data_IF_980909922432
#
_entry.id   IF_980909922432
#
_cell.length_a   1.000
_cell.length_b   1.000
_cell.length_c   1.000
_cell.angle_alpha   90.00
_cell.angle_beta   90.00
_cell.angle_gamma   90.00
#
_symmetry.space_group_name_H-M   'P 1'
#
loop_
_entity.id
_entity.type
_entity.pdbx_description
1 polymer ?
#
# COMPACT_ATOMS: atom_id res chain seq x y z
N UNK A 1 -19.64 -16.44 60.08
CA UNK A 1 -19.20 -15.52 59.41
C UNK A 1 -19.24 -15.46 58.11
N UNK A 2 -20.48 -14.75 57.62
CA UNK A 2 -21.00 -15.64 55.90
C UNK A 2 -19.65 -14.49 55.27
N UNK A 3 -19.44 -15.12 54.16
CA UNK A 3 -18.78 -14.59 53.40
C UNK A 3 -19.43 -14.03 52.04
N UNK A 4 -19.16 -12.97 51.86
CA UNK A 4 -19.62 -12.52 50.60
C UNK A 4 -18.92 -12.36 49.29
N UNK A 5 -19.73 -13.45 48.55
CA UNK A 5 -18.93 -13.56 47.06
C UNK A 5 -19.66 -12.44 46.48
N UNK A 6 -18.54 -11.29 45.72
CA UNK A 6 -19.14 -10.42 44.93
C UNK A 6 -18.89 -10.88 43.52
N UNK A 7 -20.14 -11.21 43.04
CA UNK A 7 -19.94 -11.14 41.56
C UNK A 7 -19.72 -10.56 40.84
N UNK A 8 -18.77 -9.97 40.55
CA UNK A 8 -18.36 -9.12 39.01
C UNK A 8 -19.57 -9.56 37.74
N UNK A 9 -20.38 -8.66 38.00
CA UNK A 9 -21.23 -8.81 36.61
C UNK A 9 -20.27 -8.77 35.40
N UNK A 10 -20.11 -9.61 34.47
CA UNK A 10 -19.53 -9.28 33.46
C UNK A 10 -20.50 -8.37 32.28
N UNK A 11 -19.77 -6.88 32.44
CA UNK A 11 -20.60 -6.36 31.39
C UNK A 11 -20.84 -6.71 30.29
N UNK A 12 -21.83 -7.21 29.86
CA UNK A 12 -21.57 -7.61 28.19
C UNK A 12 -21.64 -6.93 27.07
N UNK A 13 -20.70 -6.35 26.46
CA UNK A 13 -20.15 -5.50 25.88
C UNK A 13 -21.19 -5.84 24.73
N UNK A 14 -21.67 -4.76 24.13
CA UNK A 14 -22.64 -4.36 22.53
C UNK A 14 -21.70 -5.01 21.72
N UNK A 15 -21.52 -5.65 20.84
CA UNK A 15 -20.60 -6.00 19.98
C UNK A 15 -20.48 -4.85 19.00
N UNK A 16 -19.06 -4.26 18.89
CA UNK A 16 -18.50 -3.18 17.97
C UNK A 16 -19.71 -2.49 16.79
N UNK A 17 -19.65 -1.46 16.31
CA UNK A 17 -20.32 -1.40 15.09
C UNK A 17 -19.48 -1.69 13.66
N UNK A 18 -20.21 -2.56 12.77
CA UNK A 18 -18.90 -2.26 11.23
C UNK A 18 -20.00 -1.71 10.71
N UNK A 19 -18.98 -0.41 10.09
CA UNK A 19 -19.47 0.39 8.87
C UNK A 19 -18.76 0.10 7.54
N UNK A 20 -19.57 -0.26 6.36
CA UNK A 20 -19.16 -0.78 5.20
C UNK A 20 -18.84 0.69 4.15
N UNK A 21 -18.09 1.36 3.53
CA UNK A 21 -18.42 2.11 2.89
C UNK A 21 -18.40 1.70 1.27
N UNK A 22 -19.55 0.85 0.95
CA UNK A 22 -18.91 0.92 -0.60
C UNK A 22 -20.63 0.41 -1.41
N UNK A 23 -20.72 0.97 -2.23
CA UNK A 23 -22.31 0.78 -2.91
C UNK A 23 -22.40 -0.78 -2.92
N UNK A 24 -23.86 -0.40 -3.00
CA UNK A 24 -24.63 -2.05 -2.94
C UNK A 24 -24.35 -2.43 -4.55
N UNK A 25 -23.59 -1.74 -5.51
CA UNK A 25 -22.91 -2.28 -6.83
C UNK A 25 -21.61 -3.12 -7.10
N UNK A 26 -20.96 -2.46 -5.65
CA UNK A 26 -19.65 -2.73 -5.40
C UNK A 26 -19.37 -4.12 -4.80
N UNK A 27 -18.62 -5.21 -5.47
CA UNK A 27 -18.43 -6.64 -5.27
C UNK A 27 -17.52 -6.23 -4.10
N UNK A 28 -17.48 -6.88 -3.12
CA UNK A 28 -17.48 -7.43 -1.57
C UNK A 28 -17.37 -8.63 -1.28
N UNK A 29 -16.26 -9.24 -1.14
CA UNK A 29 -16.01 -10.78 -0.89
C UNK A 29 -16.58 -11.06 0.41
N UNK A 30 -17.74 -12.13 0.42
CA UNK A 30 -17.97 -12.73 1.87
C UNK A 30 -17.68 -13.00 2.89
N UNK A 31 -16.21 -13.86 2.76
CA UNK A 31 -15.09 -13.90 3.44
C UNK A 31 -14.03 -12.24 4.24
N UNK A 32 -14.11 -11.67 3.51
CA UNK A 32 -14.01 -10.50 4.16
C UNK A 32 -14.52 -9.45 5.21
N UNK A 33 -16.06 -10.22 4.86
CA UNK A 33 -17.66 -9.49 5.63
C UNK A 33 -17.40 -10.39 7.14
N UNK A 34 -16.84 -11.21 6.88
CA UNK A 34 -16.76 -12.23 8.12
C UNK A 34 -15.72 -12.11 8.97
N UNK A 35 -14.94 -11.43 8.10
CA UNK A 35 -13.53 -11.54 8.74
C UNK A 35 -13.93 -10.00 9.52
N UNK A 36 -14.63 -8.80 9.29
CA UNK A 36 -14.85 -7.49 10.13
C UNK A 36 -16.00 -8.20 11.24
N UNK A 37 -16.85 -8.98 10.88
CA UNK A 37 -17.55 -9.08 12.20
C UNK A 37 -16.69 -10.01 13.14
N UNK A 38 -15.82 -10.82 12.92
CA UNK A 38 -15.05 -11.57 13.58
C UNK A 38 -14.02 -10.44 14.40
N UNK A 39 -13.63 -9.41 14.27
CA UNK A 39 -13.02 -8.39 14.43
C UNK A 39 -13.53 -7.40 15.33
N UNK A 40 -15.10 -7.26 15.18
CA UNK A 40 -16.03 -6.88 15.82
C UNK A 40 -16.56 -7.36 17.14
N UNK A 41 -16.27 -8.93 16.99
CA UNK A 41 -16.31 -9.03 18.04
C UNK A 41 -14.93 -9.50 18.87
N UNK A 42 -14.02 -8.92 18.83
CA UNK A 42 -12.77 -8.67 19.84
C UNK A 42 -13.05 -8.06 21.22
N UNK A 43 -12.11 -8.30 22.47
CA UNK A 43 -12.81 -7.45 23.60
C UNK A 43 -12.30 -6.16 22.94
N UNK A 44 -13.06 -4.75 24.04
CA UNK A 44 -12.10 -3.71 23.57
C UNK A 44 -12.84 -2.92 22.26
N UNK A 45 -13.47 -3.81 21.05
CA UNK A 45 -13.26 -3.10 20.16
C UNK A 45 -14.48 -1.96 19.82
N UNK A 46 -14.11 -0.94 19.36
CA UNK A 46 -15.87 -0.46 19.64
C UNK A 46 -16.12 -0.07 18.25
N UNK A 47 -15.44 0.00 16.55
CA UNK A 47 -15.58 0.31 15.65
C UNK A 47 -14.56 -0.33 14.60
N UNK A 48 -15.49 -0.81 13.70
CA UNK A 48 -14.79 -1.60 12.40
C UNK A 48 -15.21 -0.59 11.31
N UNK A 49 -14.16 0.59 10.31
CA UNK A 49 -14.60 0.92 9.45
C UNK A 49 -13.84 0.26 8.16
N UNK A 50 -14.80 -0.56 6.87
CA UNK A 50 -14.63 -1.32 6.09
C UNK A 50 -14.83 -0.57 4.74
N UNK A 51 -13.13 -0.37 4.37
CA UNK A 51 -13.04 0.70 2.70
C UNK A 51 -13.53 -0.22 1.72
N UNK A 52 -14.03 0.15 0.36
CA UNK A 52 -14.48 -0.31 -0.93
C UNK A 52 -13.48 -1.13 -1.57
N UNK A 53 -12.30 -0.90 -1.51
CA UNK A 53 -11.53 -2.24 -1.30
C UNK A 53 -10.97 -3.33 -0.55
N UNK A 54 -11.97 -3.32 0.50
CA UNK A 54 -12.22 -4.68 1.52
C UNK A 54 -11.72 -5.96 0.43
N UNK A 55 -11.04 -6.86 0.84
CA UNK A 55 -10.63 -7.92 1.06
C UNK A 55 -10.09 -9.15 2.01
N UNK A 56 -10.15 -10.55 1.34
CA UNK A 56 -9.72 -11.15 2.60
C UNK A 56 -8.14 -11.11 3.30
N UNK A 57 -7.61 -10.94 4.09
CA UNK A 57 -6.46 -10.64 4.70
C UNK A 57 -5.94 -12.24 5.77
N UNK A 58 -4.90 -12.17 5.84
CA UNK A 58 -4.68 -13.41 6.99
C UNK A 58 -4.20 -12.94 8.36
N UNK A 59 -5.51 -13.37 8.79
CA UNK A 59 -5.94 -13.19 10.66
C UNK A 59 -6.85 -11.84 10.79
N UNK A 60 -7.02 -10.80 9.65
CA UNK A 60 -7.33 -9.54 9.75
C UNK A 60 -7.85 -9.53 8.40
N UNK A 61 -8.90 -8.83 7.53
CA UNK A 61 -9.46 -8.21 6.31
C UNK A 61 -8.47 -6.83 6.42
N UNK A 62 -8.17 -7.17 5.12
CA UNK A 62 -7.27 -5.79 4.48
C UNK A 62 -8.53 -4.94 3.48
N UNK A 63 -8.31 -3.30 4.14
CA UNK A 63 -8.93 -2.32 3.43
C UNK A 63 -10.20 -2.19 4.97
N UNK A 64 -9.27 -1.90 6.01
CA UNK A 64 -10.51 -1.73 7.18
C UNK A 64 -9.30 -0.76 7.88
N UNK A 65 -10.26 -0.19 8.70
CA UNK A 65 -9.81 0.80 9.90
C UNK A 65 -10.58 0.37 11.06
N UNK A 66 -10.05 -0.35 12.34
CA UNK A 66 -10.40 -0.55 13.55
C UNK A 66 -10.03 -0.45 14.62
N UNK A 67 -11.25 0.44 15.36
CA UNK A 67 -11.00 1.59 16.51
C UNK A 67 -11.44 0.63 17.98
N UNK A 68 -10.26 0.16 18.64
CA UNK A 68 -10.40 -0.86 19.90
C UNK A 68 -9.69 0.12 21.37
N UNK A 69 -10.00 -0.01 22.60
CA UNK A 69 -9.88 0.05 23.80
C UNK A 69 -8.50 -0.68 24.28
N UNK A 70 -8.23 -2.00 23.11
CA UNK A 70 -7.30 -2.68 23.33
C UNK A 70 -5.95 -2.79 22.19
N UNK A 71 -5.16 -2.73 22.16
CA UNK A 71 -4.04 -3.09 20.95
C UNK A 71 -3.96 -4.44 20.60
N UNK A 72 -4.03 -4.48 19.15
CA UNK A 72 -3.72 -6.18 18.34
C UNK A 72 -3.24 -5.90 17.16
N UNK A 73 -1.92 -6.14 17.78
CA UNK A 73 -0.67 -6.11 16.76
C UNK A 73 -0.75 -7.08 15.19
N UNK A 74 -1.73 -7.83 15.46
CA UNK A 74 -2.58 -8.83 14.54
C UNK A 74 -3.33 -7.70 13.75
N UNK A 75 -4.22 -6.93 13.76
CA UNK A 75 -4.98 -5.96 13.01
C UNK A 75 -4.27 -5.23 12.75
N UNK A 76 -2.50 -4.63 12.37
CA UNK A 76 -1.96 -3.79 11.34
C UNK A 76 -1.52 -5.04 10.49
N UNK A 77 -0.95 -6.56 10.71
CA UNK A 77 -0.22 -7.37 10.23
C UNK A 77 1.43 -7.48 10.17
N UNK A 78 1.64 -8.22 9.05
CA UNK A 78 3.56 -8.82 9.17
C UNK A 78 4.05 -7.36 8.06
N UNK A 79 3.38 -6.73 7.55
CA UNK A 79 4.44 -5.11 7.05
C UNK A 79 3.87 -3.83 7.26
N UNK A 80 4.35 -3.81 8.95
CA UNK A 80 4.34 -2.96 9.99
C UNK A 80 4.72 -1.24 8.87
N UNK A 81 4.02 -0.61 8.40
CA UNK A 81 4.80 0.73 7.99
C UNK A 81 5.03 0.85 6.26
N UNK A 82 3.95 -0.37 5.72
CA UNK A 82 3.45 -0.32 4.40
C UNK A 82 2.61 0.56 3.82
N UNK A 83 3.44 1.80 2.69
CA UNK A 83 2.74 2.76 2.38
C UNK A 83 3.05 3.18 0.98
N UNK A 84 2.92 4.26 0.37
CA UNK A 84 2.83 4.40 -0.52
C UNK A 84 3.40 6.32 -0.84
N UNK A 85 4.55 6.28 -1.12
CA UNK A 85 5.24 7.58 -1.34
C UNK A 85 5.12 7.72 -2.62
N UNK A 86 4.70 9.75 -3.31
CA UNK A 86 4.92 10.01 -4.42
C UNK A 86 6.09 11.24 -4.39
N UNK A 87 6.86 11.01 -5.67
CA UNK A 87 7.97 12.25 -5.53
C UNK A 87 7.72 12.61 -7.25
N UNK A 88 7.40 13.81 -7.12
CA UNK A 88 8.23 14.95 -8.40
C UNK A 88 9.29 14.40 -8.91
N UNK A 89 9.08 13.80 -10.30
CA UNK A 89 10.55 13.69 -10.89
C UNK A 89 10.86 14.59 -12.17
N UNK A 90 11.92 15.20 -12.47
CA UNK A 90 12.30 15.35 -13.93
C UNK A 90 13.29 15.23 -14.83
N UNK A 91 12.87 14.61 -16.02
CA UNK A 91 13.37 13.94 -16.88
C UNK A 91 14.03 14.92 -17.83
N UNK A 92 14.85 14.83 -18.28
CA UNK A 92 15.05 15.80 -19.95
C UNK A 92 14.50 15.27 -21.08
N UNK A 93 14.64 14.03 -20.83
CA UNK A 93 13.62 13.13 -21.89
C UNK A 93 13.12 11.85 -21.30
N UNK A 94 11.99 11.52 -21.09
CA UNK A 94 11.30 10.34 -21.00
C UNK A 94 10.90 9.28 -22.24
N UNK A 95 12.01 8.27 -22.46
CA UNK A 95 11.63 7.22 -23.74
C UNK A 95 11.64 6.05 -22.73
N UNK A 96 10.38 5.27 -22.47
CA UNK A 96 9.97 4.15 -21.67
C UNK A 96 11.18 3.31 -21.94
N UNK A 97 10.81 2.87 -22.67
CA UNK A 97 11.81 1.64 -23.26
C UNK A 97 13.64 1.84 -23.09
N UNK A 98 14.18 3.02 -23.20
CA UNK A 98 15.35 2.85 -22.95
C UNK A 98 15.73 3.39 -20.89
N UNK A 99 14.23 4.16 -20.23
CA UNK A 99 14.61 3.99 -18.64
C UNK A 99 14.37 3.42 -18.34
N UNK A 100 13.26 2.09 -18.36
CA UNK A 100 12.92 1.06 -18.02
C UNK A 100 14.25 -0.23 -17.99
N UNK A 101 15.13 -0.18 -19.10
CA UNK A 101 17.01 -0.80 -18.48
C UNK A 101 17.64 -0.21 -17.85
N UNK A 102 17.10 1.23 -17.14
CA UNK A 102 17.81 1.88 -16.00
C UNK A 102 17.24 1.67 -15.16
N UNK A 103 16.26 0.96 -14.99
CA UNK A 103 16.15 1.00 -13.11
C UNK A 103 16.80 -0.15 -12.68
N UNK A 104 17.48 0.47 -11.11
CA UNK A 104 18.19 -0.41 -10.32
C UNK A 104 18.16 -1.28 -9.99
N UNK A 105 18.78 -2.53 -9.76
CA UNK A 105 18.66 -3.69 -8.79
C UNK A 105 17.88 -3.07 -7.45
N UNK A 106 16.49 -3.46 -7.59
CA UNK A 106 15.78 -2.98 -5.96
C UNK A 106 15.37 -4.23 -5.25
N UNK A 107 16.04 -5.77 -5.85
CA UNK A 107 15.70 -7.18 -5.12
C UNK A 107 16.70 -7.11 -3.83
N UNK A 108 18.17 -6.46 -3.88
CA UNK A 108 18.82 -6.05 -2.55
C UNK A 108 19.42 -5.21 -2.89
N UNK A 109 19.82 -4.75 -1.10
CA UNK A 109 20.13 -4.01 -0.45
C UNK A 109 21.22 -2.87 -1.25
N UNK A 110 21.56 -1.50 -1.08
CA UNK A 110 22.56 -0.80 -1.80
C UNK A 110 23.76 -1.11 -1.28
N UNK A 111 24.92 -0.77 -2.06
CA UNK A 111 26.32 -1.08 -1.46
C UNK A 111 26.53 -0.24 -0.08
N UNK A 112 27.36 0.07 0.23
CA UNK A 112 28.12 1.15 1.02
C UNK A 112 28.69 2.16 0.13
N UNK A 113 29.17 2.21 -0.41
CA UNK A 113 29.01 3.48 -0.96
C UNK A 113 28.33 4.05 -2.26
N UNK A 114 26.84 3.29 -1.96
CA UNK A 114 25.75 4.20 -3.01
C UNK A 114 25.72 5.32 -2.90
N UNK A 115 25.87 6.22 -4.05
CA UNK A 115 25.29 7.49 -3.35
C UNK A 115 23.92 7.84 -3.30
N UNK A 116 23.31 6.92 -3.12
CA UNK A 116 21.44 7.36 -2.80
C UNK A 116 21.49 7.67 -1.02
N UNK A 117 22.91 7.04 -0.45
CA UNK A 117 22.80 7.03 1.22
C UNK A 117 23.03 9.18 1.17
N UNK A 118 23.71 9.35 0.64
CA UNK A 118 23.94 10.64 0.69
C UNK A 118 22.48 11.58 0.70
N UNK A 119 21.13 10.97 0.61
CA UNK A 119 19.57 11.32 0.69
C UNK A 119 19.04 10.90 1.72
N UNK A 120 19.75 10.04 3.00
CA UNK A 120 19.44 9.69 4.08
C UNK A 120 20.21 10.56 5.72
N UNK A 121 19.25 11.74 5.47
CA UNK A 121 20.17 12.39 6.71
C UNK A 121 19.45 11.72 7.93
N UNK A 122 19.01 10.69 8.51
CA UNK A 122 18.56 10.58 9.65
C UNK A 122 19.20 9.29 9.96
N UNK A 123 19.06 9.51 11.45
CA UNK A 123 19.62 8.22 11.99
C UNK A 123 18.35 6.30 12.04
N UNK A 124 19.18 5.41 11.59
CA UNK A 124 18.06 4.42 10.96
C UNK A 124 17.15 3.76 11.60
N UNK A 125 15.90 3.77 11.98
CA UNK A 125 15.57 3.61 13.21
C UNK A 125 15.87 2.28 13.44
N UNK A 126 15.92 2.14 14.87
CA UNK A 126 16.55 0.99 15.42
C UNK A 126 17.31 0.42 14.91
N UNK A 127 18.52 0.95 14.47
CA UNK A 127 19.82 0.69 13.80
C UNK A 127 19.45 -0.53 12.82
N UNK A 128 18.32 -0.78 12.22
CA UNK A 128 18.10 -2.14 11.22
C UNK A 128 18.60 -1.39 9.82
N UNK A 129 19.83 -1.85 9.73
CA UNK A 129 20.20 -2.07 8.48
C UNK A 129 19.94 -2.95 6.95
N UNK A 130 19.49 -3.57 7.39
CA UNK A 130 19.31 -5.21 6.83
C UNK A 130 17.86 -5.44 6.00
N UNK A 131 18.18 -4.92 4.60
CA UNK A 131 16.95 -4.84 3.57
C UNK A 131 16.27 -3.91 3.65
N UNK A 132 17.41 -2.31 3.88
CA UNK A 132 16.64 -1.07 3.48
C UNK A 132 17.30 -0.81 2.43
N UNK A 133 16.82 -0.10 1.82
CA UNK A 133 16.58 0.36 -0.14
C UNK A 133 16.15 -1.24 -0.62
N UNK A 134 15.94 -1.84 -0.49
CA UNK A 134 14.83 -2.77 -0.89
C UNK A 134 13.33 -2.58 -1.10
N UNK A 135 13.25 -3.19 -2.53
CA UNK A 135 11.62 -3.27 -2.99
C UNK A 135 10.45 -4.10 -2.15
N UNK A 136 11.16 -5.14 -2.35
CA UNK A 136 10.02 -6.54 -2.13
C UNK A 136 8.95 -7.56 -2.96
N UNK A 137 8.47 -8.30 -2.92
CA UNK A 137 7.47 -8.50 -3.54
C UNK A 137 6.32 -8.43 -3.18
N UNK A 138 5.24 -9.36 -3.62
CA UNK A 138 3.45 -9.36 -3.56
C UNK A 138 3.37 -8.08 -4.30
N UNK A 139 2.57 -7.57 -3.81
CA UNK A 139 1.78 -6.13 -4.24
C UNK A 139 2.46 -5.10 -3.73
N UNK A 140 4.28 -4.65 -3.82
CA UNK A 140 5.34 -3.90 -4.04
C UNK A 140 5.47 -3.47 -4.92
N UNK A 141 6.00 -2.63 -5.57
CA UNK A 141 6.25 -1.75 -7.00
C UNK A 141 7.21 -0.36 -7.05
N UNK A 142 7.86 -0.39 -7.59
CA UNK A 142 8.39 1.57 -8.05
C UNK A 142 7.41 1.58 -9.11
N UNK A 143 7.46 2.88 -9.41
CA UNK A 143 6.80 3.44 -10.91
C UNK A 143 6.83 4.83 -11.14
N UNK A 144 7.20 4.67 -12.64
CA UNK A 144 7.37 6.35 -13.13
C UNK A 144 6.17 6.65 -13.94
N UNK A 145 5.13 7.31 -13.17
CA UNK A 145 3.95 7.39 -13.93
C UNK A 145 4.04 8.74 -14.12
N UNK A 146 2.75 9.63 -15.37
CA UNK A 146 2.50 10.59 -15.27
C UNK A 146 1.19 10.86 -14.96
N UNK A 147 1.06 12.08 -14.90
CA UNK A 147 0.10 12.92 -14.25
C UNK A 147 -0.75 13.07 -15.47
N UNK A 148 -2.27 12.61 -15.83
CA UNK A 148 -3.16 12.48 -16.30
C UNK A 148 -4.20 13.25 -16.86
N UNK A 149 -5.35 13.19 -16.00
CA UNK A 149 -5.93 14.20 -15.78
C UNK A 149 -5.91 15.11 -14.37
N UNK A 150 -6.03 16.21 -14.76
CA UNK A 150 -6.15 17.23 -13.52
C UNK A 150 -7.80 18.04 -12.60
N UNK A 151 -8.31 17.05 -11.81
CA UNK A 151 -9.94 17.51 -11.91
C UNK A 151 -9.98 18.89 -11.11
N UNK A 152 -9.04 19.16 -9.90
CA UNK A 152 -8.71 20.24 -8.85
C UNK A 152 -7.39 21.14 -9.22
N UNK A 153 -6.99 21.99 -9.99
CA UNK A 153 -5.77 22.91 -11.08
C UNK A 153 -5.29 23.02 -9.76
N UNK A 154 -5.90 23.98 -8.80
CA UNK A 154 -5.22 24.81 -7.70
C UNK A 154 -4.68 23.98 -6.44
N UNK A 155 -5.02 22.82 -6.42
CA UNK A 155 -5.27 22.29 -5.38
C UNK A 155 -3.58 21.00 -6.45
N UNK A 156 -3.63 20.47 -7.40
CA UNK A 156 -2.26 19.96 -8.27
C UNK A 156 -1.09 21.00 -7.93
N UNK A 157 -1.26 22.35 -8.40
CA UNK A 157 -0.64 23.49 -8.22
C UNK A 157 -0.03 23.58 -6.65
N UNK A 158 -0.19 23.82 -5.76
CA UNK A 158 0.06 23.19 -4.30
C UNK A 158 0.94 22.07 -3.99
N UNK A 159 0.70 21.33 -4.87
CA UNK A 159 1.42 19.72 -4.81
C UNK A 159 2.35 20.20 -5.81
N UNK A 160 2.59 20.88 -6.41
CA UNK A 160 4.02 20.91 -7.67
C UNK A 160 3.63 20.17 -8.65
N UNK A 161 2.42 19.80 -8.89
CA UNK A 161 2.17 19.25 -9.93
C UNK A 161 1.18 19.22 -10.91
N UNK A 162 1.59 19.56 -12.55
CA UNK A 162 0.45 19.55 -13.58
C UNK A 162 0.31 18.26 -14.40
N UNK A 163 -0.50 18.46 -15.46
CA UNK A 163 -0.70 17.10 -16.58
C UNK A 163 0.52 17.30 -17.07
N UNK A 164 0.65 16.50 -17.64
CA UNK A 164 1.78 15.22 -18.03
C UNK A 164 3.14 15.90 -17.11
N UNK A 165 3.53 16.29 -16.12
CA UNK A 165 4.37 16.12 -15.39
C UNK A 165 4.24 14.73 -14.80
N UNK A 166 5.98 14.40 -14.55
CA UNK A 166 6.32 12.58 -14.61
C UNK A 166 6.30 13.02 -12.44
N UNK A 167 5.99 11.87 -11.87
CA UNK A 167 6.12 11.02 -10.70
C UNK A 167 7.04 9.81 -10.55
N UNK A 168 7.44 9.93 -9.64
CA UNK A 168 7.84 8.03 -9.43
C UNK A 168 6.82 7.92 -8.00
N UNK A 169 6.19 6.86 -7.63
CA UNK A 169 5.61 6.52 -7.14
C UNK A 169 6.07 5.03 -6.29
N UNK A 170 6.20 4.68 -5.42
CA UNK A 170 7.11 4.10 -4.41
C UNK A 170 6.23 3.30 -3.34
N UNK A 171 5.57 1.85 -3.62
CA UNK A 171 4.89 1.11 -2.62
C UNK A 171 5.72 0.26 -2.24
N UNK A 172 6.21 0.37 -0.53
CA UNK A 172 7.03 -0.51 0.15
C UNK A 172 6.75 0.07 1.89
N UNK A 173 7.08 -1.60 2.63
CA UNK A 173 7.11 -1.25 3.75
C UNK A 173 8.26 -1.45 4.51
N UNK A 174 8.13 -1.74 6.04
CA UNK A 174 9.26 -2.31 6.59
C UNK A 174 9.97 -3.50 6.31
N UNK A 175 9.71 -4.31 5.40
CA UNK A 175 9.90 -5.34 4.91
C UNK A 175 10.46 -6.48 5.86
N UNK A 176 11.28 -7.39 6.38
CA UNK A 176 11.34 -8.36 6.93
C UNK A 176 11.39 -7.43 8.45
N UNK A 177 11.52 -6.83 9.05
CA UNK A 177 11.51 -5.60 10.05
C UNK A 177 10.06 -6.01 11.14
N UNK A 178 8.77 -5.67 10.08
CA UNK A 178 7.89 -5.59 10.41
C UNK A 178 6.95 -7.24 10.91
N UNK A 179 7.83 -7.89 9.93
CA UNK A 179 7.58 -9.44 10.29
C UNK A 179 8.43 -9.95 11.71
N UNK A 180 9.35 -9.68 11.54
CA UNK A 180 9.82 -10.22 12.91
C UNK A 180 8.96 -9.75 14.04
N UNK A 181 9.00 -7.91 13.91
CA UNK A 181 8.19 -7.31 14.94
C UNK A 181 6.73 -8.27 15.51
N UNK A 182 5.69 -8.92 14.43
CA UNK A 182 4.77 -9.56 14.51
C UNK A 182 5.02 -10.81 15.08
N UNK A 183 5.75 -11.39 14.58
CA UNK A 183 6.22 -13.18 14.87
C UNK A 183 6.63 -12.91 15.75
N UNK A 184 7.32 -12.12 16.52
CA UNK A 184 7.97 -12.17 18.41
C UNK A 184 6.94 -12.01 19.16
N UNK A 185 5.35 -11.11 18.74
CA UNK A 185 4.59 -11.06 19.07
C UNK A 185 4.15 -12.15 19.68
N UNK A 186 3.11 -12.94 18.59
CA UNK A 186 2.67 -13.90 18.02
C UNK A 186 3.07 -15.14 18.69
N UNK A 187 4.24 -15.82 18.30
CA UNK A 187 5.00 -16.98 19.04
C UNK A 187 4.58 -16.85 20.53
N UNK A 188 4.31 -15.68 21.40
CA UNK A 188 4.45 -16.03 23.01
C UNK A 188 2.78 -15.80 23.31
N UNK A 189 1.99 -14.72 22.21
CA UNK A 189 0.73 -14.05 22.40
C UNK A 189 -0.53 -14.58 21.27
N UNK A 190 0.03 -15.21 20.20
CA UNK A 190 -0.67 -15.82 19.02
C UNK A 190 -1.85 -14.58 18.70
N UNK A 191 -3.06 -14.65 18.52
CA UNK A 191 -3.64 -13.50 18.27
C UNK A 191 -3.91 -12.37 18.89
N UNK A 192 -4.11 -12.57 20.27
CA UNK A 192 -4.18 -11.74 21.42
C UNK A 192 -3.57 -10.28 21.62
N UNK A 193 -4.09 -9.47 22.62
CA UNK A 193 -3.50 -7.98 22.20
C UNK A 193 -2.17 -7.81 23.05
N UNK A 194 -1.54 -6.90 22.99
CA UNK A 194 -0.27 -6.66 23.01
C UNK A 194 -0.21 -6.40 24.84
N UNK A 195 0.28 -7.17 25.37
CA UNK A 195 0.32 -7.19 27.08
C UNK A 195 1.19 -5.91 27.84
N UNK A 196 1.81 -5.15 26.84
CA UNK A 196 2.24 -4.25 26.95
C UNK A 196 2.50 -2.78 25.45
N UNK A 197 1.18 -2.59 25.69
CA UNK A 197 1.12 -1.54 24.31
C UNK A 197 2.37 -0.62 24.07
N UNK A 198 2.94 0.13 24.92
CA UNK A 198 3.66 1.06 25.14
C UNK A 198 5.40 0.48 24.36
N UNK A 199 5.77 -0.88 25.06
CA UNK A 199 6.82 -0.69 24.65
C UNK A 199 6.56 -2.18 22.99
N UNK A 200 5.49 -2.19 22.69
CA UNK A 200 5.18 -2.65 21.13
C UNK A 200 4.65 -1.48 20.49
N UNK A 201 4.61 -0.22 20.56
CA UNK A 201 3.94 1.09 20.01
C UNK A 201 6.01 1.66 19.65
N UNK A 202 6.67 1.57 20.62
CA UNK A 202 8.06 1.70 20.29
C UNK A 202 8.64 1.18 19.02
N UNK A 203 8.81 0.12 18.88
CA UNK A 203 9.22 -1.25 18.31
C UNK A 203 8.25 -0.58 16.36
N UNK A 204 7.06 -0.42 16.96
CA UNK A 204 5.88 -0.43 15.91
C UNK A 204 6.52 0.98 15.06
N UNK A 205 6.89 1.87 15.70
CA UNK A 205 6.70 3.17 14.97
C UNK A 205 8.18 3.37 14.56
N UNK A 206 9.64 2.63 15.29
CA UNK A 206 10.87 2.40 14.24
C UNK A 206 10.07 1.71 12.99
N UNK A 207 9.39 0.75 12.95
CA UNK A 207 9.02 0.14 11.50
C UNK A 207 8.50 0.66 10.63
N UNK A 208 7.58 1.89 11.50
CA UNK A 208 6.82 2.97 10.19
C UNK A 208 7.55 4.06 10.12
N UNK A 209 8.35 4.67 10.80
CA UNK A 209 9.49 5.40 10.56
C UNK A 209 11.13 4.79 8.92
N UNK A 210 11.03 3.15 9.45
CA UNK A 210 11.83 2.57 8.49
C UNK A 210 11.16 2.30 7.12
N UNK A 211 9.75 2.12 7.16
CA UNK A 211 9.31 1.93 6.02
C UNK A 211 9.20 3.44 5.28
N UNK A 212 9.07 4.65 5.85
CA UNK A 212 9.25 6.01 5.13
C UNK A 212 10.67 6.31 4.51
N UNK A 213 11.61 5.49 5.17
CA UNK A 213 12.83 5.87 5.11
C UNK A 213 13.67 5.07 3.91
N UNK A 214 12.68 3.85 3.76
CA UNK A 214 12.63 2.52 2.83
C UNK A 214 12.46 3.31 1.25
N UNK A 215 11.18 3.93 1.40
CA UNK A 215 10.56 4.48 0.29
C UNK A 215 11.46 5.39 -0.42
N UNK A 216 12.05 6.91 0.79
CA UNK A 216 12.79 7.59 0.15
C UNK A 216 14.59 7.13 -0.32
N UNK A 217 14.46 6.02 0.07
CA UNK A 217 16.15 5.34 -0.54
C UNK A 217 15.91 5.04 -1.39
N UNK A 218 14.71 3.85 -1.98
CA UNK A 218 14.14 3.64 -3.47
C UNK A 218 14.47 4.58 -3.97
N UNK A 219 13.31 5.65 -3.94
CA UNK A 219 12.88 6.72 -5.00
C UNK A 219 14.74 7.68 -5.12
N UNK A 220 15.69 7.62 -4.41
CA UNK A 220 17.12 7.97 -4.81
C UNK A 220 17.80 7.06 -5.38
N UNK A 221 17.54 6.03 -5.61
CA UNK A 221 18.29 4.84 -5.92
C UNK A 221 17.83 5.23 -7.18
N UNK A 222 16.34 5.15 -7.65
CA UNK A 222 15.62 4.99 -9.08
C UNK A 222 16.11 6.94 -9.43
N UNK A 223 16.18 7.56 -8.74
CA UNK A 223 16.25 8.95 -9.55
C UNK A 223 17.47 9.42 -10.12
N UNK A 224 18.67 8.39 -9.43
CA UNK A 224 20.00 8.65 -9.64
C UNK A 224 20.40 7.79 -11.21
N UNK A 225 19.69 6.74 -10.91
CA UNK A 225 19.86 5.68 -12.06
C UNK A 225 19.39 6.01 -13.26
N UNK A 226 18.31 7.02 -13.47
CA UNK A 226 17.17 7.49 -14.47
C UNK A 226 18.52 8.88 -14.82
N UNK A 227 19.15 9.65 -13.94
CA UNK A 227 19.83 10.92 -14.11
C UNK A 227 18.88 11.85 -13.51
N UNK A 228 17.78 11.60 -12.83
CA UNK A 228 17.05 12.89 -12.33
C UNK A 228 17.57 13.55 -10.97
N UNK A 229 16.89 14.92 -10.31
CA UNK A 229 17.09 14.91 -9.14
C UNK A 229 16.52 14.10 -8.43
N UNK A 230 17.22 14.00 -7.39
CA UNK A 230 16.11 13.42 -5.69
C UNK A 230 15.52 14.52 -5.79
N UNK A 231 13.87 14.73 -5.00
CA UNK A 231 13.01 14.96 -4.95
C UNK A 231 12.68 14.73 -3.28
N UNK A 232 11.80 15.41 -2.15
CA UNK A 232 11.04 15.27 -1.48
C UNK A 232 9.40 14.73 -1.78
N UNK A 233 8.57 13.72 -1.32
CA UNK A 233 7.92 13.19 -1.90
C UNK A 233 6.85 14.46 -1.36
N UNK A 234 5.75 14.25 -2.32
CA UNK A 234 4.48 15.36 -2.21
C UNK A 234 3.13 14.05 -0.94
N UNK A 235 3.62 13.10 -1.42
CA UNK A 235 2.74 12.35 -0.40
C UNK A 235 3.70 11.07 -0.31
N UNK A 236 3.65 10.76 1.07
CA UNK A 236 4.03 9.59 1.89
C UNK A 236 3.30 9.09 2.59
N UNK A 237 2.16 8.03 2.52
CA UNK A 237 1.04 7.82 3.60
C UNK A 237 1.24 6.31 3.68
N UNK A 238 1.54 5.98 5.09
CA UNK A 238 1.37 4.74 5.71
C UNK A 238 -0.23 3.98 5.77
N UNK A 239 -0.30 2.95 5.37
CA UNK A 239 -1.78 1.98 5.62
C UNK A 239 -1.85 0.66 6.28
N UNK A 240 -0.81 0.38 7.04
CA UNK A 240 -0.48 -0.59 7.64
C UNK A 240 0.15 -0.34 9.18
N UNK A 241 -0.43 0.31 10.22
CA UNK A 241 -0.19 1.20 11.16
C UNK A 241 -1.30 1.06 12.69
N UNK A 242 -0.98 1.09 13.49
CA UNK A 242 -1.50 1.44 14.74
C UNK A 242 -1.09 2.79 15.37
N UNK A 243 -2.17 3.64 15.12
CA UNK A 243 -1.95 5.12 16.31
C UNK A 243 -3.04 5.22 17.57
N UNK A 244 -2.66 5.66 18.12
CA UNK A 244 -3.51 6.13 19.04
C UNK A 244 -4.75 7.65 18.91
N UNK A 245 -5.40 7.55 19.29
CA UNK A 245 -6.45 8.35 18.78
C UNK A 245 -7.39 8.89 19.83
N UNK A 246 -7.90 9.64 20.06
CA UNK A 246 -9.03 10.09 21.26
C UNK A 246 -9.04 9.21 21.87
N UNK A 247 -7.81 8.75 23.23
CA UNK A 247 -7.74 7.52 23.75
C UNK A 247 -8.03 5.90 23.74
N UNK A 248 -8.33 6.01 22.08
CA UNK A 248 -8.32 4.46 21.63
C UNK A 248 -7.39 4.10 20.81
N UNK A 249 -7.14 3.04 20.35
CA UNK A 249 -5.53 2.45 19.48
C UNK A 249 -6.58 2.42 17.85
N UNK A 250 -6.49 3.29 17.19
CA UNK A 250 -6.80 3.00 15.40
C UNK A 250 -5.95 2.52 14.81
N UNK A 251 -6.43 1.26 14.69
CA UNK A 251 -5.64 0.09 13.90
C UNK A 251 -5.66 0.21 12.22
N UNK A 252 -4.72 0.09 11.61
CA UNK A 252 -4.78 0.08 9.73
C UNK A 252 -4.46 -1.16 9.51
N UNK A 253 -5.08 -1.64 8.65
CA UNK A 253 -4.68 -2.85 7.92
C UNK A 253 -4.99 -2.80 6.00
N UNK A 254 -4.24 -2.15 5.50
CA UNK A 254 -5.00 -1.86 3.70
C UNK A 254 -5.52 -0.47 4.13
N UNK A 255 -5.49 0.37 4.66
CA UNK A 255 -6.48 1.75 4.86
C UNK A 255 -5.49 2.75 5.49
N UNK A 256 -5.70 3.68 4.69
CA UNK A 256 -4.52 5.15 4.33
C UNK A 256 -5.49 6.00 5.64
N UNK A 257 -4.16 6.89 5.87
CA UNK A 257 -5.06 7.75 7.07
C UNK A 257 -6.25 8.91 5.86
N UNK A 258 -6.81 9.26 6.31
CA UNK A 258 -7.68 10.43 5.79
C UNK A 258 -8.17 11.62 6.08
N UNK A 259 -7.65 12.27 6.96
CA UNK A 259 -8.21 13.45 7.66
C UNK A 259 -8.00 14.41 7.25
N UNK A 260 -7.88 14.90 6.47
CA UNK A 260 -7.19 16.32 5.78
C UNK A 260 -6.39 16.45 5.11
N UNK A 261 -5.73 14.98 4.45
CA UNK A 261 -4.41 15.05 4.09
C UNK A 261 -4.63 14.29 2.34
N UNK A 262 -3.48 14.78 1.57
CA UNK A 262 -3.52 14.10 0.28
C UNK A 262 -3.01 12.33 0.28
N UNK A 263 -3.78 11.73 -0.56
CA UNK A 263 -3.29 10.27 -0.36
C UNK A 263 -3.41 9.65 -1.99
N UNK A 264 -2.54 9.32 -2.38
CA UNK A 264 -2.64 7.99 -3.60
C UNK A 264 -3.19 6.75 -3.20
N UNK A 265 -4.32 6.92 -4.11
CA UNK A 265 -5.11 6.01 -3.96
C UNK A 265 -4.69 4.45 -5.54
N UNK A 266 -3.47 3.62 -4.99
CA UNK A 266 -3.15 2.75 -6.23
C UNK A 266 -4.21 1.97 -7.00
N UNK A 267 -3.82 2.14 -8.64
CA UNK A 267 -4.92 1.06 -9.37
C UNK A 267 -4.24 0.34 -9.83
N UNK A 268 -3.70 -0.47 -10.61
CA UNK A 268 -2.66 -1.33 -11.14
C UNK A 268 -1.72 -1.04 -12.41
N UNK A 269 -1.21 -1.46 -12.65
CA UNK A 269 0.08 -1.45 -13.43
C UNK A 269 -0.71 -1.00 -14.92
N UNK A 270 -2.01 -1.42 -14.73
CA UNK A 270 -2.72 -1.17 -16.46
C UNK A 270 -3.70 -0.18 -16.24
N UNK A 271 -4.09 0.37 -15.55
CA UNK A 271 -4.85 1.30 -15.15
C UNK A 271 -4.83 2.30 -14.40
N UNK A 272 -5.13 3.59 -14.06
CA UNK A 272 -5.19 5.21 -13.48
C UNK A 272 -4.78 4.96 -11.80
N UNK A 273 -3.83 5.48 -11.52
CA UNK A 273 -3.91 5.61 -9.94
C UNK A 273 -4.71 6.91 -9.60
N UNK A 274 -5.18 7.26 -8.37
CA UNK A 274 -5.74 8.69 -8.20
C UNK A 274 -5.63 9.40 -7.01
N UNK A 275 -4.70 10.45 -7.34
CA UNK A 275 -4.58 11.40 -6.51
C UNK A 275 -5.66 12.27 -5.69
N UNK A 276 -6.20 11.78 -4.72
CA UNK A 276 -7.17 12.28 -3.97
C UNK A 276 -6.50 13.36 -2.88
N UNK A 277 -7.91 14.40 -2.63
CA UNK A 277 -8.01 14.54 -1.34
C UNK A 277 -8.79 14.17 -0.25
N UNK A 278 -8.36 14.05 0.62
CA UNK A 278 -9.43 13.00 1.74
C UNK A 278 -9.96 13.65 3.38
N UNK A 279 -11.06 13.36 3.41
CA UNK A 279 -11.67 13.90 4.58
C UNK A 279 -12.64 12.89 5.01
N UNK A 280 -11.89 11.73 5.55
CA UNK A 280 -12.85 10.86 6.21
C UNK A 280 -12.77 11.52 7.44
N UNK A 281 -14.01 11.20 8.34
CA UNK A 281 -14.27 11.56 9.80
C UNK A 281 -14.17 10.57 10.83
N UNK A 282 -14.76 10.05 11.83
CA UNK A 282 -14.80 9.44 12.58
C UNK A 282 -15.62 8.68 12.23
N UNK A 283 -16.58 8.40 11.62
CA UNK A 283 -17.83 7.14 11.49
C UNK A 283 -16.65 6.52 9.98
N UNK A 284 -15.72 6.99 9.38
CA UNK A 284 -14.48 6.34 8.39
C UNK A 284 -13.60 5.81 8.94
N UNK A 285 -13.39 6.19 10.74
CA UNK A 285 -11.84 5.61 11.41
C UNK A 285 -11.07 6.41 10.94
N UNK A 286 -11.11 8.21 10.43
CA UNK A 286 -10.70 8.71 9.46
C UNK A 286 -9.46 8.33 8.62
N UNK A 287 -9.64 7.45 7.99
CA UNK A 287 -9.63 6.54 6.74
C UNK A 287 -10.59 6.87 5.63
N UNK A 288 -9.18 6.11 4.56
CA UNK A 288 -9.84 6.27 3.00
C UNK A 288 -9.32 4.39 2.51
N UNK A 289 -9.19 4.14 1.35
CA UNK A 289 -8.94 3.02 0.49
C UNK A 289 -7.34 3.17 0.43
N UNK A 290 -6.82 2.61 0.09
CA UNK A 290 -5.09 2.49 -0.08
C UNK A 290 -4.92 2.34 -1.43
N UNK A 291 -5.79 1.48 -2.17
CA UNK A 291 -5.63 0.74 -3.58
C UNK A 291 -6.72 0.58 -4.29
N UNK A 292 -6.61 -0.45 -5.00
CA UNK A 292 -7.84 -1.16 -6.18
C UNK A 292 -8.35 -2.44 -5.08
N UNK A 293 -8.14 -3.03 -4.22
CA UNK A 293 -7.77 -4.05 -3.54
C UNK A 293 -7.97 -5.23 -4.42
N UNK A 294 -7.76 -6.82 -3.77
CA UNK A 294 -8.05 -7.68 -4.63
C UNK A 294 -9.22 -8.28 -4.85
N UNK A 295 -9.51 -9.10 -6.19
CA UNK A 295 -10.82 -9.91 -6.40
C UNK A 295 -10.63 -11.24 -5.98
N UNK A 296 -9.56 -11.52 -6.01
CA UNK A 296 -8.65 -13.36 -5.83
C UNK A 296 -7.93 -13.18 -4.98
N UNK A 297 -8.02 -14.85 -4.64
CA UNK A 297 -6.41 -15.13 -4.05
C UNK A 297 -5.38 -15.21 -4.97
N UNK A 298 -4.20 -15.21 -4.16
CA UNK A 298 -3.04 -15.18 -5.27
C UNK A 298 -2.92 -16.69 -5.83
N UNK A 299 -3.19 -18.02 -5.66
CA UNK A 299 -3.24 -19.12 -6.05
C UNK A 299 -4.16 -19.02 -7.59
N UNK A 300 -5.61 -18.52 -7.19
CA UNK A 300 -6.54 -17.81 -8.27
C UNK A 300 -6.24 -17.53 -9.35
N UNK A 301 -5.69 -16.27 -9.31
CA UNK A 301 -4.62 -15.25 -9.97
C UNK A 301 -3.67 -16.19 -10.95
N UNK A 302 -2.73 -16.90 -10.35
CA UNK A 302 -2.10 -17.63 -10.94
C UNK A 302 -2.36 -18.76 -11.68
N UNK A 303 -3.47 -19.24 -11.25
CA UNK A 303 -4.16 -20.36 -12.17
C UNK A 303 -5.20 -19.32 -13.60
N UNK A 304 -5.30 -18.82 -13.45
CA UNK A 304 -6.78 -18.40 -13.90
C UNK A 304 -5.64 -17.32 -15.30
N UNK A 305 -4.34 -16.66 -14.99
CA UNK A 305 -3.40 -15.52 -15.24
C UNK A 305 -2.60 -16.55 -16.69
N UNK A 306 -2.49 -17.89 -15.98
CA UNK A 306 -1.68 -18.74 -16.57
C UNK A 306 -2.20 -19.30 -18.01
N UNK A 307 -3.53 -19.57 -17.60
CA UNK A 307 -4.77 -19.94 -19.00
C UNK A 307 -5.11 -18.96 -19.59
N UNK A 308 -4.98 -17.25 -19.12
CA UNK A 308 -5.65 -16.54 -20.48
C UNK A 308 -4.29 -15.21 -21.06
N UNK A 309 -3.01 -15.59 -20.27
CA UNK A 309 -2.13 -14.28 -20.76
C UNK A 309 -0.63 -15.54 -20.73
N UNK A 310 0.14 -14.89 -22.06
CA UNK A 310 1.42 -15.36 -22.19
C UNK A 310 2.14 -14.35 -20.91
N UNK A 311 3.38 -14.38 -21.06
CA UNK A 311 4.49 -13.55 -20.23
C UNK A 311 4.40 -12.27 -20.78
N UNK A 312 4.74 -12.35 -22.09
CA UNK A 312 5.15 -11.27 -22.93
C UNK A 312 3.74 -9.91 -23.32
N UNK A 313 2.37 -10.54 -23.21
CA UNK A 313 1.28 -9.95 -22.88
C UNK A 313 1.41 -9.33 -21.37
N UNK A 314 1.65 -9.78 -20.48
CA UNK A 314 1.86 -9.36 -19.36
C UNK A 314 3.10 -8.17 -18.93
N UNK A 315 4.02 -8.12 -20.07
CA UNK A 315 5.11 -7.37 -19.86
C UNK A 315 5.00 -5.92 -20.56
N UNK A 316 3.91 -5.35 -21.43
CA UNK A 316 3.08 -4.51 -21.92
C UNK A 316 1.86 -4.45 -21.64
N UNK A 317 1.30 -3.12 -21.01
CA UNK A 317 -0.03 -3.41 -20.69
C UNK A 317 -0.89 -2.74 -21.42
N UNK A 318 -2.31 -2.58 -21.46
CA UNK A 318 -3.43 -1.39 -21.75
C UNK A 318 -3.49 -0.25 -22.46
N UNK A 319 -2.62 0.61 -21.17
CA UNK A 319 -2.32 1.90 -21.44
C UNK A 319 -0.88 1.88 -21.73
N UNK A 320 -0.25 1.18 -22.61
CA UNK A 320 1.60 1.39 -22.69
C UNK A 320 2.21 1.30 -22.20
N UNK A 321 2.33 0.69 -21.08
CA UNK A 321 3.11 1.12 -19.69
C UNK A 321 4.06 -0.25 -19.87
N UNK A 322 5.60 -0.37 -19.10
CA UNK A 322 6.48 -1.16 -19.67
C UNK A 322 6.49 -1.97 -18.13
N UNK A 323 6.69 -3.06 -18.06
CA UNK A 323 6.66 -3.63 -17.29
C UNK A 323 8.23 -4.47 -16.58
N UNK A 324 9.01 -4.12 -15.66
CA UNK A 324 10.05 -4.80 -15.54
C UNK A 324 9.68 -5.44 -14.19
N UNK A 325 9.94 -7.30 -14.41
CA UNK A 325 9.61 -8.04 -13.82
C UNK A 325 10.29 -9.28 -14.43
N UNK A 326 11.18 -9.96 -13.47
CA UNK A 326 12.32 -11.01 -13.21
C UNK A 326 11.63 -12.31 -13.32
N UNK A 327 10.71 -12.02 -12.38
CA UNK A 327 9.45 -13.06 -11.52
C UNK A 327 7.99 -13.45 -12.83
N UNK A 328 8.38 -14.40 -13.37
CA UNK A 328 7.08 -14.99 -14.14
C UNK A 328 5.84 -15.43 -13.10
N UNK A 329 6.26 -15.77 -11.98
CA UNK A 329 5.11 -16.30 -11.40
C UNK A 329 4.41 -14.93 -10.82
N UNK A 330 5.06 -13.91 -9.78
CA UNK A 330 4.86 -12.77 -9.93
C UNK A 330 3.88 -11.87 -10.62
N UNK A 331 4.43 -11.89 -12.21
CA UNK A 331 3.20 -11.29 -12.90
C UNK A 331 1.90 -11.99 -13.11
N UNK A 332 1.79 -12.98 -13.02
CA UNK A 332 0.65 -13.76 -13.11
C UNK A 332 -0.53 -13.51 -11.87
N UNK A 333 0.33 -13.76 -10.83
CA UNK A 333 -0.39 -13.03 -9.29
C UNK A 333 -0.59 -11.68 -9.34
N UNK A 334 -0.18 -10.66 -10.01
CA UNK A 334 -0.09 -9.22 -9.61
C UNK A 334 -0.94 -8.59 -11.27
N UNK A 335 -1.66 -9.92 -12.07
CA UNK A 335 -2.44 -9.08 -13.23
C UNK A 335 -3.55 -8.24 -13.06
N UNK A 336 -3.35 -6.79 -13.87
CA UNK A 336 -4.24 -6.04 -13.74
C UNK A 336 -5.20 -6.45 -13.43
N UNK A 337 -5.95 -7.73 -14.09
CA UNK A 337 -7.35 -8.45 -13.81
C UNK A 337 -7.72 -9.11 -12.40
N UNK A 338 -6.56 -9.02 -11.87
CA UNK A 338 -6.51 -9.94 -10.15
C UNK A 338 -7.28 -8.47 -9.45
N UNK A 339 -7.12 -7.68 -9.73
CA UNK A 339 -7.47 -6.61 -8.65
C UNK A 339 -8.80 -5.98 -9.15
N UNK A 340 -9.67 -5.26 -8.30
CA UNK A 340 -11.18 -4.66 -8.33
C UNK A 340 -10.95 -3.60 -9.53
N UNK A 341 -11.85 -2.67 -9.84
CA UNK A 341 -11.50 -1.74 -11.05
C UNK A 341 -11.90 -0.51 -9.75
N UNK A 342 -10.89 0.22 -9.83
CA UNK A 342 -10.47 1.14 -9.28
C UNK A 342 -11.11 2.50 -9.28
N UNK A 343 -11.86 2.85 -10.38
CA UNK A 343 -12.91 3.81 -10.34
C UNK A 343 -13.82 3.00 -9.83
N UNK A 344 -14.73 2.41 -9.63
CA UNK A 344 -15.63 1.48 -8.56
C UNK A 344 -15.06 2.22 -7.44
N UNK A 345 -13.72 1.95 -6.72
CA UNK A 345 -13.11 2.45 -5.35
C UNK A 345 -13.46 3.69 -5.55
N UNK A 346 -12.69 4.63 -5.78
CA UNK A 346 -13.31 5.84 -6.72
C UNK A 346 -14.33 6.40 -6.13
N UNK A 347 -15.04 5.72 -6.89
CA UNK A 347 -16.86 6.05 -6.83
C UNK A 347 -17.43 6.11 -5.70
N UNK A 348 -16.75 5.30 -4.88
CA UNK A 348 -17.37 4.68 -3.60
C UNK A 348 -16.77 5.77 -2.39
N UNK A 349 -15.61 6.04 -2.54
CA UNK A 349 -15.45 7.26 -1.65
C UNK A 349 -15.75 8.63 -1.96
N UNK A 350 -15.92 8.74 -3.59
CA UNK A 350 -16.69 10.14 -3.38
C UNK A 350 -18.28 10.44 -3.11
N UNK A 351 -18.91 9.46 -3.40
CA UNK A 351 -20.47 8.90 -2.54
C UNK A 351 -20.40 9.36 -1.20
N UNK A 352 -20.07 8.62 -0.29
CA UNK A 352 -19.89 8.41 0.86
C UNK A 352 -18.74 9.78 1.23
N UNK A 353 -18.29 10.73 0.38
CA UNK A 353 -17.77 11.88 0.93
C UNK A 353 -16.81 12.12 1.81
N UNK A 354 -15.63 10.69 1.23
CA UNK A 354 -14.60 10.11 2.11
C UNK A 354 -13.26 10.84 1.52
N UNK A 355 -13.61 11.26 -0.26
CA UNK A 355 -12.28 12.07 -0.75
C UNK A 355 -12.95 12.59 -2.02
N UNK A 356 -12.34 13.72 -2.33
CA UNK A 356 -12.37 14.10 -3.83
C UNK A 356 -11.07 13.96 -4.74
N UNK A 357 -11.20 13.62 -6.05
CA UNK A 357 -10.30 13.45 -6.48
C UNK A 357 -9.48 14.29 -6.97
N UNK A 358 -7.88 14.84 -7.12
CA UNK A 358 -7.24 15.71 -7.39
C UNK A 358 -6.83 15.29 -8.84
N UNK A 359 -6.25 14.46 -9.11
CA UNK A 359 -5.80 14.11 -10.50
C UNK A 359 -5.74 12.11 -10.87
N UNK A 360 -5.28 12.53 -11.90
CA UNK A 360 -4.64 10.52 -12.02
C UNK A 360 -3.45 10.47 -12.37
N UNK A 361 -3.34 9.70 -12.34
CA UNK A 361 -1.89 9.10 -12.97
C UNK A 361 -1.97 8.12 -13.93
N UNK A 362 -1.01 8.05 -14.81
CA UNK A 362 -0.82 6.92 -15.77
C UNK A 362 0.29 6.13 -15.63
N UNK A 363 0.50 5.17 -15.81
CA UNK A 363 1.79 4.27 -15.70
C UNK A 363 2.39 4.36 -16.87
N UNK A 364 3.73 4.61 -16.77
CA UNK A 364 5.32 4.45 -18.30
C UNK A 364 5.71 3.75 -17.76
N UNK A 365 6.39 3.24 -16.72
CA UNK A 365 7.19 1.99 -16.17
C UNK A 365 6.83 1.69 -14.65
N UNK A 366 6.20 0.15 -14.84
CA UNK A 366 6.41 -0.40 -13.44
C UNK A 366 7.26 -1.46 -13.30
N UNK A 367 8.27 -1.01 -12.24
CA UNK A 367 9.02 -2.39 -11.80
C UNK A 367 8.27 -2.83 -10.36
N UNK A 368 8.77 -4.09 -10.22
CA UNK A 368 8.61 -5.68 -9.42
C UNK A 368 9.48 -6.24 -9.18
N UNK A 369 10.00 -6.54 -9.79
CA UNK A 369 11.50 -7.49 -9.63
C UNK A 369 12.16 -7.26 -10.76
N UNK A 370 14.05 -7.39 -10.36
CA UNK A 370 15.29 -7.14 -11.36
C UNK A 370 14.95 -8.46 -12.17
N UNK A 371 15.00 -7.99 -13.43
CA UNK A 371 15.09 -8.77 -14.61
C UNK A 371 16.35 -8.21 -15.75
N UNK A 372 17.23 -8.88 -15.40
CA UNK A 372 18.85 -8.89 -15.53
C UNK A 372 18.94 -9.14 -17.41
N UNK A 373 17.51 -9.67 -17.50
CA UNK A 373 17.12 -9.90 -19.27
C UNK A 373 16.29 -9.33 -19.75
N UNK A 374 15.89 -8.29 -19.46
CA UNK A 374 15.19 -7.91 -19.94
C UNK A 374 15.55 -6.95 -20.85
N UNK A 375 15.35 -6.82 -22.38
CA UNK A 375 15.29 -6.26 -23.19
C UNK A 375 14.28 -5.53 -23.92
N UNK A 376 14.63 -3.76 -23.78
CA UNK A 376 12.94 -3.47 -25.02
C UNK A 376 12.66 -3.76 -26.09
N UNK A 377 13.22 -4.57 -26.73
CA UNK A 377 13.84 -4.91 -28.20
C UNK A 377 12.69 -5.52 -28.64
N UNK A 378 12.06 -7.08 -27.78
CA UNK A 378 11.12 -7.60 -28.01
C UNK A 378 10.45 -7.60 -28.26
N UNK A 379 9.53 -5.95 -27.66
CA UNK A 379 7.76 -5.99 -27.15
C UNK A 379 7.18 -5.42 -28.37
N UNK A 380 8.29 -4.84 -29.41
CA UNK A 380 7.88 -3.75 -30.60
C UNK A 380 8.30 -4.61 -31.99
N UNK A 381 8.19 -5.95 -31.88
CA UNK A 381 8.48 -6.42 -33.42
C UNK A 381 7.18 -7.26 -33.75
N UNK A 382 6.24 -6.83 -34.46
CA UNK A 382 5.64 -6.68 -35.32
C UNK A 382 6.11 -7.77 -36.18
N UNK A 383 6.01 -9.38 -36.34
CA UNK A 383 6.51 -10.26 -37.17
C UNK A 383 6.30 -9.37 -38.24
N UNK A 384 6.24 -8.90 -39.65
CA UNK A 384 5.56 -8.83 -40.91
C UNK A 384 6.03 -10.46 -41.49
N UNK A 385 5.00 -10.69 -41.66
CA UNK A 385 5.00 -12.10 -42.77
C UNK A 385 5.01 -12.32 -43.59
N UNK A 386 6.16 -13.13 -44.23
CA UNK A 386 6.41 -13.22 -45.71
C UNK A 386 5.20 -13.22 -46.47
#
# INVERSE_FOLDING_TARGET
>A
MSVHQSSQSAVEQSPATVTVFASPSSWIESDALAQCDQVAALDGMTHVAAMPDLHPGKGAPIGAAMTSSVLYPLLVGSDIGCGIAVFPIKLKRAVPARLAGKFPDLDHAPGADDPAWDFVDSEIPGGHRDGLGTLGRGNHFAELARIDTVFHPEHAERLGLASGDLVLIVHSGSRGLGERILRAHTEVHGAGPAPDPEAYLAVHDDAVRWGCLNRRLLAARIALALGAKVTEPVVDMCHNSVEIRDGAYLHRKGAAPGDGCDVLIAGTRGTHSYLVAAHAGADANYSVAHGAGRKMSRADALRRGRAKHTVEQLRTTPVGSLVVCGDRQLLFEEAPTVYKRIEQVIGDLVEHELATPIATTVPVITYKTADPGYSPQQSGRKRRRP
#
